data_IF_584688154715
#
_entry.id   IF_584688154715
#
_cell.length_a   1.000
_cell.length_b   1.000
_cell.length_c   1.000
_cell.angle_alpha   90.00
_cell.angle_beta   90.00
_cell.angle_gamma   90.00
#
_symmetry.space_group_name_H-M   'P 1'
#
loop_
_entity.id
_entity.type
_entity.pdbx_description
1 polymer ?
#
# COMPACT_ATOMS: atom_id res chain seq x y z
N UNK A 1 6.60 -5.84 -12.90
CA UNK A 1 6.03 -5.42 -11.91
C UNK A 1 4.74 -6.30 -12.12
N UNK A 2 4.23 -6.95 -13.36
CA UNK A 2 3.21 -7.66 -13.93
C UNK A 2 2.86 -8.53 -12.70
N UNK A 3 4.31 -9.36 -12.96
CA UNK A 3 4.48 -10.88 -12.05
C UNK A 3 4.17 -10.23 -10.67
N UNK A 4 4.47 -8.79 -9.90
CA UNK A 4 4.43 -8.78 -8.42
C UNK A 4 2.84 -8.64 -8.33
N UNK A 5 2.04 -7.68 -9.46
CA UNK A 5 0.74 -7.21 -9.37
C UNK A 5 0.14 -8.84 -9.17
N UNK A 6 0.27 -9.69 -9.79
CA UNK A 6 -0.41 -11.06 -10.12
C UNK A 6 -0.03 -12.03 -9.16
N UNK A 7 1.16 -12.17 -8.85
CA UNK A 7 1.34 -12.84 -6.88
C UNK A 7 0.15 -12.04 -6.27
N UNK A 8 0.73 -10.89 -5.76
CA UNK A 8 -0.09 -10.07 -5.23
C UNK A 8 -1.58 -10.35 -4.98
N UNK A 9 -2.11 -10.49 -6.46
CA UNK A 9 -3.64 -10.95 -6.41
C UNK A 9 -3.72 -12.53 -5.64
N UNK A 10 -3.18 -12.98 -6.24
CA UNK A 10 -3.17 -14.62 -6.17
C UNK A 10 -3.06 -15.52 -4.45
N UNK A 11 -2.57 -13.71 -3.85
CA UNK A 11 -2.73 -13.94 -2.08
C UNK A 11 -3.71 -12.93 -1.63
N UNK A 12 -4.32 -12.97 -2.80
CA UNK A 12 -5.94 -11.79 -1.73
C UNK A 12 -5.60 -10.86 -2.14
N UNK A 13 -4.92 -10.07 -2.78
CA UNK A 13 -4.86 -8.44 -3.04
C UNK A 13 -5.98 -8.42 -4.50
N UNK A 14 -6.35 -7.29 -4.58
CA UNK A 14 -7.32 -6.96 -5.45
C UNK A 14 -6.44 -5.85 -6.10
N UNK A 15 -7.10 -5.43 -7.47
CA UNK A 15 -5.71 -4.66 -8.66
C UNK A 15 -5.41 -3.49 -7.57
N UNK A 16 -6.30 -2.33 -7.14
CA UNK A 16 -5.82 -1.37 -6.64
C UNK A 16 -4.82 -1.79 -5.34
N UNK A 17 -4.94 -2.42 -4.60
CA UNK A 17 -4.24 -3.06 -3.36
C UNK A 17 -3.01 -3.51 -3.41
N UNK A 18 -2.87 -4.28 -4.51
CA UNK A 18 -1.58 -4.14 -4.85
C UNK A 18 -1.02 -3.43 -5.62
N UNK A 19 -1.37 -2.57 -6.32
CA UNK A 19 -1.01 -1.13 -6.91
C UNK A 19 -0.09 0.17 -5.50
N UNK A 20 -1.26 -0.02 -4.59
CA UNK A 20 -1.00 0.70 -3.58
C UNK A 20 0.09 0.01 -3.34
N UNK A 21 -0.01 -1.01 -2.44
CA UNK A 21 1.49 -1.98 -1.77
C UNK A 21 2.11 -1.53 -2.41
N UNK A 22 2.81 -1.76 -3.29
CA UNK A 22 3.83 -1.77 -4.65
C UNK A 22 4.46 -0.03 -4.46
N UNK A 23 3.06 0.88 -4.73
CA UNK A 23 3.72 1.84 -4.97
C UNK A 23 4.75 2.25 -3.26
N UNK A 24 3.93 1.86 -2.91
CA UNK A 24 4.73 2.24 -0.98
C UNK A 24 5.78 1.64 -0.98
N UNK A 25 5.93 0.09 -1.41
CA UNK A 25 7.50 -0.66 -1.28
C UNK A 25 8.68 0.23 -2.23
N UNK A 26 8.67 1.07 -2.97
CA UNK A 26 8.68 1.98 -4.10
C UNK A 26 9.68 3.31 -2.93
N UNK A 27 8.43 4.02 -2.36
CA UNK A 27 8.52 4.90 -1.19
C UNK A 27 7.70 5.27 -0.02
N UNK A 28 8.17 4.93 0.80
CA UNK A 28 8.38 4.96 2.33
C UNK A 28 8.76 5.57 3.37
N UNK A 29 7.91 6.38 3.89
CA UNK A 29 6.49 6.66 4.62
C UNK A 29 6.14 7.37 2.63
N UNK A 30 5.05 7.82 3.34
CA UNK A 30 4.21 8.41 1.69
C UNK A 30 3.10 8.80 1.86
N UNK A 31 2.40 10.17 1.58
CA UNK A 31 1.48 10.24 1.86
C UNK A 31 0.08 9.77 0.88
N UNK A 32 -1.24 9.78 1.32
CA UNK A 32 -1.93 9.53 0.40
C UNK A 32 -1.99 9.87 -1.23
N UNK A 33 -1.53 11.35 -1.09
CA UNK A 33 -1.65 11.83 -2.39
C UNK A 33 -0.62 11.49 -3.06
N UNK A 34 0.73 11.39 -3.04
CA UNK A 34 1.74 10.94 -3.14
C UNK A 34 1.84 9.15 -3.58
N UNK A 35 0.80 8.45 -2.73
CA UNK A 35 0.65 6.94 -3.46
C UNK A 35 -0.07 7.22 -4.94
N UNK A 36 -0.81 7.65 -4.25
CA UNK A 36 -1.80 7.79 -5.76
C UNK A 36 -1.32 8.36 -7.19
N UNK A 37 -0.41 9.25 -6.98
CA UNK A 37 0.48 9.59 -8.02
C UNK A 37 1.22 8.51 -8.48
N UNK A 38 1.80 7.85 -7.71
CA UNK A 38 2.99 6.58 -7.73
C UNK A 38 1.94 5.13 -8.25
N UNK A 39 0.88 4.96 -8.15
CA UNK A 39 -0.03 3.85 -7.96
C UNK A 39 -0.70 3.99 -9.39
N UNK A 40 -0.44 5.11 -9.84
CA UNK A 40 -1.38 5.72 -11.08
C UNK A 40 -2.69 5.71 -10.98
N UNK A 41 -3.34 5.84 -9.82
CA UNK A 41 -4.55 5.41 -9.39
C UNK A 41 -5.71 7.00 -8.81
N UNK A 42 -6.63 6.80 -9.56
CA UNK A 42 -7.39 7.69 -8.47
C UNK A 42 -7.06 8.31 -7.21
N UNK A 43 -7.34 9.31 -6.50
CA UNK A 43 -6.86 9.66 -5.37
C UNK A 43 -8.24 9.16 -4.32
N UNK A 44 -9.30 8.96 -4.56
CA UNK A 44 -10.77 8.67 -3.99
C UNK A 44 -9.51 7.31 -3.39
N UNK A 45 -9.75 6.45 -4.70
CA UNK A 45 -9.55 4.97 -4.35
C UNK A 45 -8.25 4.88 -3.83
N UNK A 46 -7.60 5.77 -3.95
CA UNK A 46 -6.31 5.42 -2.51
C UNK A 46 -6.86 5.34 -1.22
N UNK A 47 -7.28 6.22 -0.92
CA UNK A 47 -7.51 6.26 0.83
C UNK A 47 -8.12 5.26 1.10
N UNK A 48 -9.43 4.79 0.08
CA UNK A 48 -10.03 3.85 1.04
C UNK A 48 -9.27 2.49 0.85
N UNK A 49 -8.09 1.87 -0.33
CA UNK A 49 -7.45 1.35 -0.71
C UNK A 49 -6.19 1.15 0.81
N UNK A 50 -6.15 2.17 0.87
CA UNK A 50 -5.26 2.23 2.35
C UNK A 50 -5.94 1.94 3.71
N UNK A 51 -7.13 2.36 3.55
CA UNK A 51 -7.54 2.26 5.13
C UNK A 51 -7.96 0.58 4.55
N UNK A 52 -8.34 0.06 4.02
CA UNK A 52 -8.38 -1.40 4.01
C UNK A 52 -7.09 -2.06 4.11
N UNK A 53 -5.94 -1.76 3.30
CA UNK A 53 -4.67 -2.66 3.93
C UNK A 53 -4.38 -2.04 5.40
N UNK A 54 -4.60 -1.05 5.84
CA UNK A 54 -4.28 -0.99 7.02
C UNK A 54 -5.24 -1.39 8.19
N UNK A 55 -6.40 -1.93 7.56
CA UNK A 55 -7.59 -3.00 8.82
C UNK A 55 -6.88 -4.45 8.83
N UNK A 56 -6.39 -4.70 7.37
CA UNK A 56 -5.66 -5.80 7.24
C UNK A 56 -3.95 -5.94 7.53
N UNK A 57 -3.32 -4.77 8.42
CA UNK A 57 -2.75 -4.82 8.80
C UNK A 57 -1.33 -4.84 8.20
N UNK A 58 -1.56 -4.47 7.06
CA UNK A 58 -0.60 -4.85 5.81
C UNK A 58 0.26 -3.20 5.92
N UNK A 59 -0.41 -2.21 6.05
CA UNK A 59 0.02 -0.67 6.02
C UNK A 59 -0.26 -0.21 7.23
N UNK A 60 0.94 0.79 8.07
CA UNK A 60 0.50 1.46 8.95
C UNK A 60 0.78 3.13 8.67
N UNK A 61 -0.22 3.49 9.51
CA UNK A 61 -0.51 5.23 9.31
C UNK A 61 0.16 6.20 10.50
N UNK A 62 0.94 6.98 10.03
CA UNK A 62 1.18 7.80 11.50
C UNK A 62 -0.21 8.89 11.27
N UNK A 63 0.10 10.02 12.78
CA UNK A 63 -1.03 10.75 12.74
C UNK A 63 -0.19 12.04 13.15
N UNK A 64 0.76 12.28 11.52
CA UNK A 64 0.94 13.55 10.98
C UNK A 64 0.26 14.33 10.66
N UNK A 65 0.68 15.14 10.05
CA UNK A 65 -0.45 16.30 9.30
C UNK A 65 0.93 16.55 7.97
N UNK A 66 0.61 15.93 6.71
CA UNK A 66 -0.13 15.38 6.07
C UNK A 66 0.22 13.68 7.03
N UNK A 67 -0.94 12.87 6.96
CA UNK A 67 -0.91 11.77 7.41
C UNK A 67 0.14 10.76 6.29
N UNK A 68 1.05 9.56 6.83
CA UNK A 68 1.62 9.06 5.36
C UNK A 68 1.33 7.82 6.12
N UNK A 69 1.95 6.85 4.97
CA UNK A 69 1.78 5.43 5.22
C UNK A 69 3.30 4.42 5.14
N UNK A 70 3.29 3.48 5.67
CA UNK A 70 4.16 2.76 5.54
C UNK A 70 4.02 1.20 5.58
N UNK A 71 4.79 0.94 4.61
CA UNK A 71 4.03 -0.81 4.20
C UNK A 71 4.87 -1.91 5.61
N UNK A 72 4.03 -2.74 5.85
CA UNK A 72 4.54 -3.69 6.75
C UNK A 72 5.41 -4.80 5.52
N UNK A 73 6.79 -4.85 5.94
CA UNK A 73 7.82 -5.64 4.97
C UNK A 73 7.20 -6.94 5.06
N UNK A 74 7.73 -7.83 4.00
CA UNK A 74 7.12 -9.18 4.19
C UNK A 74 8.21 -10.00 5.32
N UNK A 75 9.44 -9.35 5.19
CA UNK A 75 10.52 -9.86 5.96
C UNK A 75 9.66 -9.71 7.48
N UNK A 76 9.29 -8.52 8.31
CA UNK A 76 8.87 -8.32 9.30
C UNK A 76 7.56 -9.01 9.83
N UNK A 77 6.65 -9.41 8.87
CA UNK A 77 5.73 -10.65 8.80
C UNK A 77 6.21 -11.87 9.10
N UNK A 78 7.39 -12.49 8.44
CA UNK A 78 8.03 -13.72 8.44
C UNK A 78 8.92 -14.11 9.68
N UNK A 79 9.27 -12.82 10.68
CA UNK A 79 10.12 -12.57 11.59
C UNK A 79 9.97 -13.76 12.32
N UNK A 80 10.75 -14.37 12.96
CA UNK A 80 10.44 -15.39 13.61
C UNK A 80 11.15 -15.39 15.04
#
# INVERSE_FOLDING_TARGET
MADLVEKLKEIGFNTYEAKVYIALLKKYPATGYEVAKLANIPQSRTYDTLKVLEEKNIVVSTNTKPQTYTPIKPKQLTAR
#
